data_IF_912077731117
#
_entry.id   IF_912077731117
#
_cell.length_a   1.000
_cell.length_b   1.000
_cell.length_c   1.000
_cell.angle_alpha   90.00
_cell.angle_beta   90.00
_cell.angle_gamma   90.00
#
_symmetry.space_group_name_H-M   'P 1'
#
loop_
_entity.id
_entity.type
_entity.pdbx_description
1 polymer ?
#
# COMPACT_ATOMS: atom_id res chain seq x y z
N UNK A 1 30.86 2.40 -5.19
CA UNK A 1 29.34 3.34 -5.25
C UNK A 1 28.26 2.54 -4.21
N UNK A 2 28.08 3.69 -3.62
CA UNK A 2 26.93 2.79 -2.58
C UNK A 2 25.37 2.61 -3.30
N UNK A 3 25.52 0.72 -3.45
CA UNK A 3 23.85 0.54 -4.13
C UNK A 3 22.65 0.88 -3.35
N UNK A 4 21.65 1.70 -4.06
CA UNK A 4 20.29 1.26 -3.91
C UNK A 4 19.02 0.65 -4.19
N UNK A 5 18.93 0.14 -2.56
CA UNK A 5 17.90 -1.39 -3.08
C UNK A 5 16.54 -0.80 -2.82
N UNK A 6 15.57 -1.14 -3.38
CA UNK A 6 14.21 -1.04 -3.70
C UNK A 6 13.83 -2.03 -3.51
N UNK A 7 12.76 -2.65 -2.43
CA UNK A 7 11.77 -3.25 -2.39
C UNK A 7 10.64 -3.16 -2.78
N UNK A 8 9.71 -3.73 -4.07
CA UNK A 8 8.57 -3.49 -4.08
C UNK A 8 7.69 -4.58 -4.38
N UNK A 9 6.46 -4.45 -4.20
CA UNK A 9 4.79 -5.38 -3.83
C UNK A 9 3.78 -4.81 -4.71
N UNK A 10 3.96 -6.05 -5.74
CA UNK A 10 2.29 -5.93 -5.93
C UNK A 10 1.22 -6.12 -5.21
N UNK A 11 0.35 -5.51 -6.04
CA UNK A 11 -0.84 -5.41 -5.74
C UNK A 11 -1.74 -6.77 -5.38
N UNK A 12 -3.16 -6.97 -5.42
CA UNK A 12 -3.50 -8.10 -5.05
C UNK A 12 -5.12 -8.45 -3.91
N UNK A 13 -5.08 -7.73 -3.34
CA UNK A 13 -5.93 -7.86 -2.38
C UNK A 13 -5.56 -8.67 -1.10
N UNK A 14 -6.62 -9.40 -0.51
CA UNK A 14 -6.41 -10.95 -0.04
C UNK A 14 -4.67 -11.57 0.10
N UNK A 15 -3.95 -11.68 -1.45
CA UNK A 15 -2.95 -12.45 -1.45
C UNK A 15 -1.88 -11.69 -1.47
N UNK A 16 -1.81 -10.44 -0.96
CA UNK A 16 -0.72 -10.19 0.65
C UNK A 16 0.15 -10.69 1.44
N UNK A 17 -1.07 -11.95 2.07
CA UNK A 17 -0.57 -13.07 2.91
C UNK A 17 0.74 -13.42 1.89
N UNK A 18 0.30 -14.28 0.76
CA UNK A 18 1.55 -15.07 0.64
C UNK A 18 3.26 -13.94 0.29
N UNK A 19 2.80 -13.35 -0.12
CA UNK A 19 3.83 -12.19 -0.47
C UNK A 19 4.49 -11.95 0.88
N UNK A 20 4.14 -11.48 2.38
CA UNK A 20 4.51 -11.65 3.45
C UNK A 20 4.51 -13.43 4.01
N UNK A 21 4.09 -14.37 3.86
CA UNK A 21 4.91 -15.20 3.92
C UNK A 21 6.07 -15.32 3.36
N UNK A 22 6.26 -15.36 2.32
CA UNK A 22 7.82 -15.17 1.24
C UNK A 22 8.57 -14.43 2.29
N UNK A 23 8.31 -13.40 2.10
CA UNK A 23 9.38 -12.75 3.15
C UNK A 23 9.44 -12.61 4.74
N UNK A 24 8.73 -13.40 5.45
CA UNK A 24 9.09 -14.19 6.48
C UNK A 24 10.22 -15.52 6.15
N UNK A 25 10.08 -15.56 5.32
CA UNK A 25 10.94 -16.92 4.72
C UNK A 25 11.91 -16.44 4.62
N UNK A 26 12.15 -15.36 3.78
CA UNK A 26 13.00 -14.81 3.37
C UNK A 26 14.21 -14.10 4.54
N UNK A 27 13.42 -13.95 5.89
CA UNK A 27 14.26 -13.06 6.81
C UNK A 27 14.37 -14.23 7.87
N UNK A 28 13.73 -15.30 7.34
CA UNK A 28 14.45 -16.68 8.48
C UNK A 28 16.30 -16.92 8.20
N UNK A 29 16.68 -16.84 6.30
CA UNK A 29 17.26 -17.03 6.18
C UNK A 29 18.18 -15.49 6.13
N UNK A 30 18.10 -14.94 6.02
CA UNK A 30 18.44 -13.09 6.34
C UNK A 30 17.71 -12.23 6.86
N UNK A 31 18.30 -12.36 8.68
CA UNK A 31 17.71 -11.86 9.30
C UNK A 31 17.73 -10.23 9.06
N UNK A 32 18.64 -9.56 8.56
CA UNK A 32 19.59 -8.13 8.21
C UNK A 32 18.71 -7.34 6.82
N UNK A 33 17.68 -8.38 5.96
CA UNK A 33 17.36 -8.44 4.88
C UNK A 33 16.85 -6.65 4.80
N UNK A 34 15.63 -6.65 5.49
CA UNK A 34 14.78 -5.62 5.64
C UNK A 34 15.62 -4.02 5.75
N UNK A 35 17.13 -4.08 6.63
CA UNK A 35 17.69 -3.16 7.39
C UNK A 35 18.66 -2.89 6.31
N UNK A 36 18.80 -3.22 5.11
CA UNK A 36 19.48 -3.33 3.88
C UNK A 36 18.39 -2.48 2.45
N UNK A 37 17.33 -2.23 3.18
CA UNK A 37 16.21 -1.64 2.09
C UNK A 37 16.05 -0.40 2.31
N UNK A 38 16.58 0.45 1.30
CA UNK A 38 16.46 1.94 1.38
C UNK A 38 15.17 2.63 0.80
N UNK A 39 14.18 1.98 0.06
CA UNK A 39 12.97 2.56 -0.33
C UNK A 39 12.12 1.10 -0.83
N UNK A 40 10.95 0.83 0.44
CA UNK A 40 9.66 0.53 0.34
C UNK A 40 8.54 0.89 -0.96
N UNK A 41 8.28 0.14 -2.18
CA UNK A 41 7.12 0.48 -2.89
C UNK A 41 6.61 -0.31 -3.29
N UNK A 42 4.77 -0.23 -3.29
CA UNK A 42 4.01 -0.92 -3.37
C UNK A 42 2.57 -0.08 -4.16
N UNK A 43 1.71 -1.54 -4.66
CA UNK A 43 0.32 -0.95 -5.16
C UNK A 43 -0.63 -1.51 -4.14
N UNK A 44 -1.90 -0.62 -4.13
CA UNK A 44 -2.94 -1.07 -3.11
C UNK A 44 -2.86 -2.28 -2.11
N UNK A 45 -3.00 -2.87 -1.85
CA UNK A 45 -2.62 -4.12 -0.68
C UNK A 45 -1.00 -4.29 -0.60
N UNK A 46 -0.33 -3.81 -1.46
CA UNK A 46 1.56 -3.78 -1.75
C UNK A 46 1.84 -2.20 -1.13
N UNK A 47 1.13 -1.65 -1.04
CA UNK A 47 1.35 -0.30 -0.58
C UNK A 47 1.14 -0.37 0.79
N UNK A 48 0.18 -0.97 1.29
CA UNK A 48 0.09 -1.25 2.92
C UNK A 48 0.70 -1.89 3.57
N UNK A 49 1.79 -3.18 2.76
CA UNK A 49 2.82 -3.56 3.26
C UNK A 49 4.36 -2.63 3.07
N UNK A 50 4.10 -1.80 2.36
CA UNK A 50 5.34 -0.88 2.04
C UNK A 50 5.31 -0.28 3.20
N UNK A 51 4.38 0.74 3.47
CA UNK A 51 3.96 1.37 4.96
C UNK A 51 4.23 1.05 5.88
N UNK A 52 3.75 -0.09 6.11
CA UNK A 52 4.02 -1.01 7.62
C UNK A 52 5.47 -1.59 7.45
N UNK A 53 5.98 -1.81 6.97
CA UNK A 53 7.52 -2.06 7.06
C UNK A 53 8.31 -0.83 6.75
N UNK A 54 7.92 0.52 5.77
CA UNK A 54 8.38 1.70 6.39
C UNK A 54 8.14 2.17 7.45
N UNK A 55 7.13 1.63 8.32
CA UNK A 55 6.98 2.39 9.56
C UNK A 55 7.80 1.51 10.92
N UNK A 56 8.31 0.24 10.31
CA UNK A 56 9.20 -0.95 11.16
C UNK A 56 8.71 -1.85 12.06
N UNK A 57 7.03 -1.79 11.13
CA UNK A 57 6.23 -3.29 11.83
C UNK A 57 7.18 -4.79 11.00
N UNK A 58 6.95 -5.62 11.76
CA UNK A 58 7.47 -7.06 11.18
C UNK A 58 6.68 -7.36 10.84
N UNK A 59 6.82 -8.54 9.45
CA UNK A 59 5.94 -8.94 8.21
C UNK A 59 5.03 -9.85 8.68
N UNK A 60 4.99 -10.30 10.18
CA UNK A 60 4.21 -11.45 10.99
C UNK A 60 3.19 -10.53 10.89
N UNK A 61 3.84 -9.49 11.54
CA UNK A 61 2.49 -8.28 12.30
C UNK A 61 1.36 -8.05 11.15
N UNK A 62 1.98 -7.71 10.08
CA UNK A 62 1.46 -7.00 8.96
C UNK A 62 0.23 -8.29 8.46
N UNK A 63 1.19 -9.65 8.31
CA UNK A 63 0.09 -10.64 7.74
C UNK A 63 -0.78 -11.31 8.86
N UNK A 64 -0.76 -10.42 10.33
CA UNK A 64 -2.10 -11.31 11.26
C UNK A 64 -3.19 -9.90 11.04
N UNK A 65 -2.83 -8.68 10.59
CA UNK A 65 -4.15 -8.29 10.40
C UNK A 65 -4.40 -8.72 8.91
N UNK A 66 -4.17 -9.08 7.90
CA UNK A 66 -5.05 -9.72 7.01
C UNK A 66 -4.95 -10.89 7.10
N UNK A 67 -5.04 -11.82 8.06
CA UNK A 67 -5.63 -13.21 8.35
C UNK A 67 -6.68 -13.05 9.54
N UNK A 68 -6.52 -12.51 10.40
CA UNK A 68 -7.48 -11.05 11.41
C UNK A 68 -8.62 -10.98 10.73
N UNK A 69 -8.73 -10.13 9.83
CA UNK A 69 -9.60 -8.63 9.74
C UNK A 69 -9.77 -8.50 7.89
N UNK A 70 -8.80 -9.87 7.14
CA UNK A 70 -8.82 -9.64 6.19
C UNK A 70 -10.03 -10.03 5.13
N UNK A 71 -10.70 -11.03 5.55
CA UNK A 71 -12.23 -11.45 5.26
C UNK A 71 -12.70 -9.80 5.07
N UNK A 72 -12.70 -9.05 6.14
CA UNK A 72 -13.82 -8.03 6.30
C UNK A 72 -13.29 -6.91 5.34
N UNK A 73 -11.88 -6.58 5.12
CA UNK A 73 -11.17 -5.19 4.50
C UNK A 73 -11.40 -5.77 2.92
N UNK A 74 -11.36 -7.18 2.70
CA UNK A 74 -11.01 -7.54 1.15
C UNK A 74 -12.32 -8.41 0.74
N UNK A 75 -13.12 -8.48 1.43
CA UNK A 75 -14.49 -9.22 1.14
C UNK A 75 -14.83 -8.78 0.24
N UNK A 76 -15.43 -7.28 0.16
CA UNK A 76 -16.43 -6.64 -1.31
C UNK A 76 -15.68 -6.17 -2.12
N UNK A 77 -14.10 -6.55 -2.12
CA UNK A 77 -13.33 -6.12 -3.10
C UNK A 77 -13.31 -7.28 -4.41
N UNK A 78 -13.38 -8.47 -3.30
CA UNK A 78 -12.99 -10.18 -4.28
C UNK A 78 -14.51 -10.71 -4.61
N UNK A 79 -15.47 -10.36 -4.36
CA UNK A 79 -16.78 -10.93 -4.50
C UNK A 79 -17.61 -10.70 -5.73
N UNK A 80 -17.37 -8.66 -6.29
CA UNK A 80 -17.77 -8.48 -7.25
C UNK A 80 -16.97 -8.95 -9.17
N UNK A 81 -15.30 -8.17 -8.68
CA UNK A 81 -14.55 -8.10 -9.71
C UNK A 81 -14.06 -9.25 -10.00
N UNK A 82 -14.57 -10.83 -9.53
CA UNK A 82 -13.72 -11.68 -9.95
C UNK A 82 -14.10 -11.96 -11.19
N UNK A 83 -15.55 -11.80 -11.46
CA UNK A 83 -16.86 -11.86 -13.01
C UNK A 83 -16.60 -10.49 -13.79
N UNK A 84 -16.75 -9.43 -13.28
CA UNK A 84 -16.93 -8.54 -13.97
C UNK A 84 -15.61 -7.59 -14.33
N UNK A 85 -15.12 -8.04 -15.56
CA UNK A 85 -14.35 -7.33 -16.19
C UNK A 85 -14.50 -6.37 -17.05
N UNK A 86 -15.69 -6.00 -17.06
CA UNK A 86 -16.47 -4.38 -17.64
C UNK A 86 -17.24 -4.00 -17.20
N UNK A 87 -17.39 -4.23 -15.84
CA UNK A 87 -18.25 -2.68 -14.87
C UNK A 87 -17.68 -2.03 -13.79
N UNK A 88 -16.33 -1.18 -14.32
CA UNK A 88 -16.05 -0.36 -13.60
C UNK A 88 -16.35 0.69 -13.12
N UNK A 89 -17.93 1.21 -13.22
CA UNK A 89 -18.73 2.28 -12.78
C UNK A 89 -19.31 2.27 -12.08
N UNK A 90 -19.70 2.19 -10.75
CA UNK A 90 -20.55 2.53 -9.67
C UNK A 90 -20.54 1.45 -8.18
N UNK A 91 -19.28 0.74 -7.94
CA UNK A 91 -18.87 0.01 -6.48
C UNK A 91 -18.73 1.42 -5.69
N UNK A 92 -19.71 1.39 -4.77
CA UNK A 92 -19.81 1.88 -3.65
C UNK A 92 -19.04 1.09 -2.67
N UNK A 93 -17.68 1.04 -3.00
CA UNK A 93 -16.55 0.55 -1.85
C UNK A 93 -17.10 1.30 -0.42
N UNK A 94 -17.47 0.09 0.77
CA UNK A 94 -17.41 0.55 1.95
C UNK A 94 -16.41 0.34 1.93
N UNK A 95 -15.22 1.37 1.89
CA UNK A 95 -13.86 1.39 2.83
C UNK A 95 -13.63 2.09 3.97
N UNK A 96 -14.72 2.03 4.63
CA UNK A 96 -14.64 2.45 6.45
C UNK A 96 -14.21 1.30 7.16
N UNK A 97 -14.31 0.15 6.77
CA UNK A 97 -13.21 -0.60 7.73
C UNK A 97 -11.95 -0.92 7.47
N UNK A 98 -11.44 -1.03 6.02
CA UNK A 98 -10.21 -0.51 5.59
C UNK A 98 -9.64 0.80 6.19
N UNK A 99 -10.13 1.85 6.31
CA UNK A 99 -9.84 3.07 6.67
C UNK A 99 -9.78 3.02 8.12
N UNK A 100 -10.68 2.14 9.18
CA UNK A 100 -10.64 2.25 10.38
C UNK A 100 -9.34 1.42 11.01
N UNK A 101 -9.09 0.42 10.43
CA UNK A 101 -7.99 -0.57 10.19
C UNK A 101 -6.49 0.38 10.19
N UNK A 102 -5.91 1.15 9.22
CA UNK A 102 -5.15 1.82 8.65
C UNK A 102 -5.08 3.13 10.09
N UNK A 103 -6.44 3.71 10.05
CA UNK A 103 -5.89 4.89 11.54
C UNK A 103 -5.56 3.81 12.73
N UNK A 104 -6.23 2.68 13.02
CA UNK A 104 -5.62 2.21 14.13
C UNK A 104 -4.27 1.48 13.69
N UNK A 105 -3.59 1.41 12.70
CA UNK A 105 -2.44 0.92 12.72
C UNK A 105 -1.04 2.22 12.43
N UNK A 106 -1.73 3.07 11.66
CA UNK A 106 -1.11 4.18 11.60
C UNK A 106 -1.04 5.51 12.16
N UNK A 107 -2.74 5.81 12.69
CA UNK A 107 -2.29 6.83 13.67
C UNK A 107 -2.53 8.29 12.92
N UNK A 108 -2.03 9.08 13.48
CA UNK A 108 -1.58 10.31 12.83
C UNK A 108 -0.43 10.33 12.47
N UNK A 109 0.53 9.20 11.74
CA UNK A 109 1.74 8.67 11.48
C UNK A 109 1.62 9.46 10.17
N UNK A 110 2.69 10.88 9.77
CA UNK A 110 2.18 11.06 8.25
C UNK A 110 3.88 10.20 7.51
N UNK A 111 3.52 10.64 6.44
CA UNK A 111 5.22 9.88 5.58
C UNK A 111 6.04 10.20 6.06
N UNK A 112 6.59 11.83 5.77
CA UNK A 112 7.53 12.24 6.41
C UNK A 112 7.76 12.00 8.15
N UNK A 113 7.10 11.32 8.50
CA UNK A 113 7.60 10.83 10.12
C UNK A 113 8.13 9.20 10.07
N UNK A 114 8.03 8.65 8.94
CA UNK A 114 8.54 7.50 8.73
C UNK A 114 9.77 7.18 8.64
N UNK A 115 10.59 6.38 9.11
CA UNK A 115 11.96 5.58 9.61
C UNK A 115 12.21 5.04 7.93
N UNK A 116 11.49 4.86 7.22
CA UNK A 116 12.06 4.22 5.78
C UNK A 116 11.61 5.23 5.05
N UNK A 117 12.21 4.85 3.36
CA UNK A 117 11.13 5.65 2.78
C UNK A 117 10.75 4.79 1.74
N UNK A 118 9.20 5.57 1.66
CA UNK A 118 8.10 5.07 0.68
C UNK A 118 7.79 5.71 -0.42
N UNK A 119 6.87 4.86 -1.25
CA UNK A 119 6.37 5.25 -2.47
C UNK A 119 5.39 4.24 -2.63
N UNK A 120 3.85 4.99 -2.96
CA UNK A 120 2.33 4.45 -2.95
C UNK A 120 1.81 5.08 -4.45
N UNK A 121 1.93 4.67 -5.30
CA UNK A 121 1.29 5.06 -6.54
C UNK A 121 0.02 5.14 -6.21
N UNK A 122 -1.02 6.22 -6.67
CA UNK A 122 -2.58 5.90 -7.06
C UNK A 122 -2.68 7.06 -8.02
N UNK A 123 -3.94 6.83 -8.71
CA UNK A 123 -4.65 7.44 -9.51
C UNK A 123 -5.24 8.79 -8.93
N UNK A 124 -5.59 9.83 -9.35
CA UNK A 124 -6.47 10.82 -9.15
C UNK A 124 -7.19 11.09 -10.19
N UNK A 125 -8.47 11.17 -10.15
CA UNK A 125 -10.00 10.82 -11.13
C UNK A 125 -10.50 12.33 -11.07
N UNK A 126 -9.74 12.80 -10.25
CA UNK A 126 -10.50 14.49 -10.11
C UNK A 126 -10.06 15.57 -9.74
N UNK A 127 -9.02 16.29 -10.29
CA UNK A 127 -8.04 17.54 -9.43
C UNK A 127 -9.23 18.88 -8.70
N UNK A 128 -10.45 18.22 -9.07
CA UNK A 128 -11.69 19.43 -8.48
C UNK A 128 -11.31 20.52 -9.14
N UNK A 129 -11.46 20.71 -10.07
CA UNK A 129 -11.29 22.04 -10.30
C UNK A 129 -12.84 22.64 -10.77
N UNK A 130 -12.80 24.44 -10.57
CA UNK A 130 -14.72 24.60 -10.25
C UNK A 130 -14.72 24.58 -12.07
N UNK A 131 -13.61 24.68 -12.97
CA UNK A 131 -14.39 24.70 -14.34
C UNK A 131 -13.97 22.97 -15.05
N UNK A 132 -15.27 22.44 -15.22
CA UNK A 132 -15.08 20.97 -15.55
C UNK A 132 -14.36 20.29 -16.98
N UNK A 133 -13.97 22.07 -17.93
CA UNK A 133 -13.07 21.48 -18.71
C UNK A 133 -11.39 21.75 -18.77
N UNK A 134 -11.12 21.57 -17.17
CA UNK A 134 -9.66 21.89 -16.52
C UNK A 134 -10.12 20.13 -15.72
N UNK A 135 -10.77 20.10 -15.69
CA UNK A 135 -10.63 18.35 -14.88
C UNK A 135 -9.55 17.28 -15.60
N UNK A 136 -8.80 17.06 -15.11
CA UNK A 136 -7.66 16.07 -15.38
C UNK A 136 -7.58 14.76 -14.28
N UNK A 137 -7.35 13.63 -14.95
CA UNK A 137 -7.21 12.60 -14.40
C UNK A 137 -5.26 12.52 -14.11
N UNK A 138 -4.94 12.66 -13.36
CA UNK A 138 -3.40 11.57 -13.65
C UNK A 138 -2.82 10.87 -12.56
N UNK A 139 -2.08 10.35 -13.16
CA UNK A 139 -0.63 9.13 -12.09
C UNK A 139 -0.38 10.21 -10.54
N UNK A 140 -0.69 9.97 -9.41
CA UNK A 140 -0.20 10.59 -8.05
C UNK A 140 0.75 9.64 -7.52
N UNK A 141 1.77 10.26 -6.86
CA UNK A 141 2.95 8.91 -5.90
C UNK A 141 2.90 10.21 -4.72
N UNK A 142 2.81 8.84 -3.68
CA UNK A 142 2.46 9.59 -2.13
C UNK A 142 4.38 9.05 -2.11
N UNK A 143 4.76 9.77 -1.72
CA UNK A 143 6.32 9.20 -0.72
C UNK A 143 6.82 10.19 -0.28
N UNK A 144 7.99 10.07 0.85
CA UNK A 144 9.21 10.67 1.65
C UNK A 144 10.13 10.75 1.17
N UNK A 145 10.14 10.65 -0.57
CA UNK A 145 11.56 10.74 -1.35
C UNK A 145 11.49 12.31 -1.21
N UNK A 146 12.46 13.04 -0.68
CA UNK A 146 12.53 14.49 -1.00
C UNK A 146 13.04 15.07 -2.51
N UNK A 147 12.44 15.95 -2.86
CA UNK A 147 12.66 16.32 -4.49
C UNK A 147 12.02 16.25 -5.76
N UNK A 148 11.35 14.73 -5.70
CA UNK A 148 11.17 13.88 -6.83
C UNK A 148 9.53 13.78 -7.21
N UNK A 149 8.96 13.90 -6.58
CA UNK A 149 7.45 14.07 -7.27
C UNK A 149 6.82 15.47 -6.32
N UNK A 150 6.52 16.32 -7.14
CA UNK A 150 5.79 17.36 -6.09
C UNK A 150 4.92 17.33 -4.89
N UNK A 151 4.64 18.02 -4.15
CA UNK A 151 3.97 18.27 -2.83
C UNK A 151 2.47 18.41 -3.19
#
# INVERSE_FOLDING_TARGET
MRRYRILSFDGGGILGVLTLVVLERIMREFPDFLAHVDLFAGTSTGGIIALGLAKGMQPRDIRALYEGKGAMIFRDSWSDNALDFGNMIGANYDNRGLEQELKRIFGDTTLGQLPKRVLVPAFDLDNVSPDPKLRSWEAKFFSNIGGAFGD
#
